data_IF_369831337349
#
_entry.id   IF_369831337349
#
_cell.length_a   1.000
_cell.length_b   1.000
_cell.length_c   1.000
_cell.angle_alpha   90.00
_cell.angle_beta   90.00
_cell.angle_gamma   90.00
#
_symmetry.space_group_name_H-M   'P 1'
#
loop_
_entity.id
_entity.type
_entity.pdbx_description
1 polymer ?
#
# COMPACT_ATOMS: atom_id res chain seq x y z
N UNK A 1 3.00 10.71 7.63
CA UNK A 1 2.00 11.03 8.41
C UNK A 1 1.02 10.11 6.94
N UNK A 2 -0.01 9.34 7.48
CA UNK A 2 -1.15 8.62 7.65
C UNK A 2 -1.17 7.86 8.85
N UNK A 3 -2.01 8.07 10.07
CA UNK A 3 -2.08 7.46 11.34
C UNK A 3 -3.28 6.61 11.74
N UNK A 4 -4.51 6.97 10.54
CA UNK A 4 -6.02 6.24 10.56
C UNK A 4 -6.06 5.13 10.28
N UNK A 5 -4.97 4.02 9.36
CA UNK A 5 -4.76 2.63 9.11
C UNK A 5 -4.44 2.03 10.42
N UNK A 6 -5.08 0.99 10.73
CA UNK A 6 -4.87 0.06 11.87
C UNK A 6 -3.92 -0.21 12.49
N UNK A 7 -2.49 -0.22 11.03
CA UNK A 7 -1.21 -0.48 11.32
C UNK A 7 -0.73 0.95 10.68
N UNK A 8 0.40 1.24 11.10
CA UNK A 8 1.11 2.34 11.26
C UNK A 8 2.44 2.16 10.94
N UNK A 9 3.58 2.71 10.45
CA UNK A 9 4.71 3.28 10.02
C UNK A 9 4.81 4.08 10.68
N UNK A 10 5.19 4.31 12.32
CA UNK A 10 5.74 5.40 13.15
C UNK A 10 6.66 5.92 12.67
N UNK A 11 7.80 5.67 12.11
CA UNK A 11 9.19 6.28 11.46
C UNK A 11 9.82 6.67 13.33
N UNK A 12 9.66 5.82 14.15
CA UNK A 12 10.24 6.23 15.46
C UNK A 12 11.67 6.01 15.47
N UNK A 13 12.68 5.32 14.47
CA UNK A 13 13.72 5.19 14.59
C UNK A 13 14.51 5.75 12.91
N UNK A 14 13.45 6.97 12.40
CA UNK A 14 14.12 7.54 11.18
C UNK A 14 12.91 6.81 9.97
N UNK A 15 12.93 7.29 8.56
CA UNK A 15 12.34 6.61 7.66
C UNK A 15 13.47 5.56 6.88
N UNK A 16 12.71 5.00 6.16
CA UNK A 16 13.48 3.71 5.39
C UNK A 16 12.89 4.11 4.08
N UNK A 17 13.48 3.76 3.03
CA UNK A 17 13.27 3.71 1.60
C UNK A 17 13.36 2.46 1.15
N UNK A 18 12.58 2.52 -0.54
CA UNK A 18 12.26 1.44 -1.03
C UNK A 18 13.05 0.06 -1.06
N UNK A 19 14.48 0.75 -1.54
CA UNK A 19 15.62 -0.59 -1.32
C UNK A 19 16.38 -1.33 -0.36
N UNK A 20 16.06 0.23 0.50
CA UNK A 20 16.55 -0.62 2.24
C UNK A 20 15.50 -1.47 2.77
N UNK A 21 14.22 -1.00 2.40
CA UNK A 21 13.02 -1.93 3.04
C UNK A 21 13.39 -3.45 2.38
N UNK A 22 13.47 -3.30 1.19
CA UNK A 22 13.08 -4.82 0.20
C UNK A 22 14.67 -5.79 0.16
N UNK A 23 15.55 -4.81 0.79
CA UNK A 23 16.76 -5.64 0.96
C UNK A 23 16.87 -6.35 2.04
N UNK A 24 15.94 -5.98 3.43
CA UNK A 24 15.88 -6.69 4.76
C UNK A 24 14.66 -5.97 5.40
N UNK A 25 13.99 -6.67 5.13
CA UNK A 25 12.18 -6.56 5.92
C UNK A 25 12.26 -6.62 7.47
N UNK A 26 13.23 -6.98 8.12
CA UNK A 26 13.66 -6.50 9.41
C UNK A 26 14.54 -5.26 9.70
N UNK A 27 14.92 -4.64 9.00
CA UNK A 27 15.99 -2.97 8.62
C UNK A 27 14.91 -2.65 10.24
N UNK A 28 16.44 -2.18 11.11
CA UNK A 28 16.12 -1.75 12.87
C UNK A 28 15.27 -0.27 12.09
N UNK A 29 14.72 0.45 11.05
CA UNK A 29 14.05 1.24 11.08
C UNK A 29 12.64 0.87 10.64
N UNK A 30 12.01 0.07 10.41
CA UNK A 30 10.98 -1.10 10.10
C UNK A 30 10.60 -0.67 11.57
N UNK A 31 9.11 0.13 11.67
CA UNK A 31 8.66 -0.03 13.01
C UNK A 31 7.16 0.39 12.91
N UNK A 32 6.72 -0.97 12.77
CA UNK A 32 5.62 -0.83 12.52
C UNK A 32 4.53 -1.06 14.16
N UNK A 33 3.57 -0.36 14.12
CA UNK A 33 3.03 -0.10 15.00
C UNK A 33 1.18 -0.56 14.84
N UNK A 34 0.69 -0.94 15.86
CA UNK A 34 -1.18 -1.60 15.96
C UNK A 34 -1.75 -0.64 17.09
N UNK A 35 -0.89 0.18 17.54
CA UNK A 35 -1.44 1.38 18.46
C UNK A 35 -2.98 2.31 18.21
N UNK A 36 -3.77 1.54 18.86
CA UNK A 36 -5.38 2.38 18.36
C UNK A 36 -5.13 3.86 18.80
N UNK A 37 -4.90 4.63 18.04
CA UNK A 37 -5.09 5.70 17.61
C UNK A 37 -6.85 6.22 17.43
N UNK A 38 -7.48 5.87 16.25
CA UNK A 38 -8.50 6.09 15.81
C UNK A 38 -9.59 4.76 14.96
N UNK A 39 -10.15 4.47 15.43
CA UNK A 39 -10.71 3.49 14.33
C UNK A 39 -11.97 3.75 13.63
N UNK A 40 -11.88 3.26 12.49
CA UNK A 40 -12.67 3.77 11.64
C UNK A 40 -12.81 2.16 10.58
N UNK A 41 -14.53 1.84 10.49
CA UNK A 41 -14.67 0.64 9.83
C UNK A 41 -13.66 0.32 8.53
N UNK A 42 -13.66 1.01 7.56
CA UNK A 42 -13.17 1.19 6.26
C UNK A 42 -11.77 1.19 6.48
N UNK A 43 -10.83 1.05 7.80
CA UNK A 43 -9.50 1.30 7.48
C UNK A 43 -9.12 0.08 8.78
N UNK A 44 -9.83 -0.73 8.68
CA UNK A 44 -9.68 -2.31 9.48
C UNK A 44 -8.53 -2.96 8.79
N UNK A 45 -7.30 -3.43 9.05
CA UNK A 45 -6.66 -4.74 8.36
C UNK A 45 -5.83 -3.58 7.20
N UNK A 46 -5.68 -2.30 7.74
CA UNK A 46 -5.23 -1.34 6.43
C UNK A 46 -3.85 -0.69 7.05
N UNK A 47 -2.86 -0.70 6.01
CA UNK A 47 -1.36 0.42 6.48
C UNK A 47 -1.36 1.03 5.18
N UNK A 48 -1.33 2.27 5.69
CA UNK A 48 -1.54 3.66 4.68
C UNK A 48 0.29 4.15 4.53
N UNK A 49 0.76 4.62 3.04
CA UNK A 49 1.98 5.42 2.65
C UNK A 49 1.05 6.58 2.11
N UNK A 50 1.81 7.58 2.15
CA UNK A 50 2.02 8.95 1.40
C UNK A 50 3.57 9.11 0.64
N UNK A 51 3.34 10.45 -0.06
CA UNK A 51 4.53 10.63 -1.15
C UNK A 51 4.73 9.85 -2.00
N UNK A 52 3.99 8.93 -2.57
CA UNK A 52 3.98 7.77 -2.92
C UNK A 52 5.21 7.67 -4.32
N UNK A 53 4.55 8.22 -5.24
CA UNK A 53 5.76 8.86 -6.69
C UNK A 53 6.87 9.42 -6.35
N UNK A 54 6.99 10.61 -5.91
CA UNK A 54 7.82 10.98 -5.84
C UNK A 54 9.26 10.89 -5.16
N UNK A 55 8.87 9.92 -4.23
CA UNK A 55 9.77 9.32 -2.83
C UNK A 55 10.19 7.48 -3.26
N UNK A 56 9.58 7.26 -4.37
CA UNK A 56 9.73 5.71 -4.95
C UNK A 56 8.87 4.99 -3.91
N UNK A 57 8.14 5.00 -3.21
CA UNK A 57 7.68 3.93 -1.72
C UNK A 57 6.71 2.89 -1.96
N UNK A 58 6.49 1.99 -3.66
CA UNK A 58 6.21 1.21 -3.88
C UNK A 58 6.49 -0.33 -2.81
N UNK A 59 7.90 0.19 -2.96
CA UNK A 59 8.82 -1.44 -2.60
C UNK A 59 8.43 -1.47 -0.96
N UNK A 60 8.68 0.03 0.07
CA UNK A 60 8.57 -0.15 1.29
C UNK A 60 7.17 -0.48 1.95
N UNK A 61 5.95 -0.03 1.31
CA UNK A 61 5.54 -0.18 1.63
C UNK A 61 4.30 -1.65 1.58
N UNK A 62 5.01 -2.66 0.36
CA UNK A 62 5.07 -4.08 0.08
C UNK A 62 5.49 -4.92 1.07
N UNK A 63 7.11 -4.11 1.49
CA UNK A 63 7.35 -4.86 2.76
C UNK A 63 7.08 -4.76 3.98
N UNK A 64 6.34 -3.57 4.30
CA UNK A 64 5.11 -3.58 5.70
C UNK A 64 4.14 -4.18 5.68
N UNK A 65 3.43 -4.65 4.54
CA UNK A 65 2.36 -5.36 4.38
C UNK A 65 3.14 -7.11 4.28
N UNK A 66 4.09 -7.08 3.97
CA UNK A 66 4.98 -8.96 3.86
C UNK A 66 5.19 -9.14 5.98
N UNK A 67 5.27 -7.64 6.34
CA UNK A 67 5.90 -7.92 7.29
C UNK A 67 4.84 -8.02 8.73
N UNK A 68 3.52 -7.41 8.29
CA UNK A 68 2.51 -7.72 8.47
C UNK A 68 1.71 -8.87 8.62
N UNK A 69 1.52 -9.20 7.58
CA UNK A 69 1.39 -10.75 7.41
C UNK A 69 2.53 -12.07 7.96
N UNK A 70 3.56 -11.72 8.04
CA UNK A 70 4.61 -12.80 8.52
C UNK A 70 4.48 -12.40 10.02
N UNK A 71 4.09 -11.68 10.95
CA UNK A 71 4.56 -11.53 12.29
C UNK A 71 3.27 -11.57 12.82
N UNK A 72 2.00 -10.84 12.06
CA UNK A 72 0.65 -10.99 13.27
C UNK A 72 -0.28 -12.11 12.07
N UNK A 73 0.14 -12.48 11.02
CA UNK A 73 -0.86 -13.65 10.27
C UNK A 73 -2.22 -12.55 10.51
N UNK A 74 -2.16 -11.71 9.73
CA UNK A 74 -2.96 -10.70 9.39
C UNK A 74 -2.79 -10.25 7.59
N UNK A 75 -3.97 -10.57 7.06
CA UNK A 75 -4.29 -10.14 5.75
C UNK A 75 -4.31 -9.19 5.39
N UNK A 76 -3.61 -7.92 5.22
CA UNK A 76 -3.18 -6.59 5.43
C UNK A 76 -3.61 -6.18 3.81
N UNK A 77 -3.99 -4.90 3.88
CA UNK A 77 -4.46 -4.48 3.06
C UNK A 77 -3.20 -3.01 2.89
N UNK A 78 -3.58 -2.74 1.95
CA UNK A 78 -2.71 -1.20 2.12
C UNK A 78 -3.85 0.34 0.93
N UNK A 79 -3.51 1.56 1.62
CA UNK A 79 -3.82 2.18 0.75
C UNK A 79 -2.21 3.38 0.77
N UNK A 80 -2.60 4.07 -0.62
CA UNK A 80 -1.51 4.63 -0.50
C UNK A 80 -1.69 6.27 -1.79
N UNK A 81 -1.15 7.45 -0.95
CA UNK A 81 -1.74 8.36 -2.23
C UNK A 81 -0.04 9.42 -2.95
N UNK A 82 -0.54 9.84 -4.00
CA UNK A 82 1.08 10.59 -4.30
C UNK A 82 0.46 12.05 -3.70
N UNK A 83 1.72 12.69 -3.61
CA UNK A 83 1.61 14.06 -3.59
C UNK A 83 0.47 14.63 -4.37
N UNK A 84 -0.05 15.81 -3.59
CA UNK A 84 -1.28 16.64 -3.91
C UNK A 84 -2.35 15.65 -4.06
N UNK A 85 -2.63 14.96 -3.44
CA UNK A 85 -3.78 13.78 -3.90
C UNK A 85 -4.43 13.32 -2.59
N UNK A 86 -5.25 13.26 -2.92
CA UNK A 86 -6.93 12.84 -1.42
C UNK A 86 -7.32 12.36 -1.69
N UNK A 87 -8.17 11.03 -0.75
CA UNK A 87 -8.41 9.66 -0.77
C UNK A 87 -9.61 10.55 0.21
N UNK A 88 -10.91 10.50 -0.20
CA UNK A 88 -12.08 10.89 0.93
C UNK A 88 -12.88 9.41 0.82
N UNK A 89 -13.46 9.33 2.00
CA UNK A 89 -14.53 7.94 1.66
C UNK A 89 -15.98 8.72 2.10
N UNK A 90 -16.54 8.08 1.13
CA UNK A 90 -18.15 8.50 1.36
C UNK A 90 -19.05 7.62 2.03
N UNK A 91 -20.08 7.69 2.37
CA UNK A 91 -20.87 7.38 3.33
C UNK A 91 -20.86 5.70 2.69
N UNK A 92 -21.37 5.49 1.48
CA UNK A 92 -20.95 4.01 0.77
C UNK A 92 -20.27 3.18 0.85
N UNK A 93 -19.02 4.05 1.16
CA UNK A 93 -17.91 2.82 1.28
C UNK A 93 -16.96 3.44 -0.13
N UNK A 94 -17.41 4.58 -1.04
CA UNK A 94 -16.38 4.38 -2.11
C UNK A 94 -15.02 5.65 -1.32
N UNK A 95 -14.26 5.05 -1.88
CA UNK A 95 -12.73 5.98 -1.59
C UNK A 95 -12.67 7.19 -3.35
N UNK A 96 -13.12 7.64 -2.82
CA UNK A 96 -13.38 9.03 -4.32
C UNK A 96 -11.45 9.80 -4.28
N UNK A 97 -10.63 9.90 -5.42
CA UNK A 97 -9.74 10.41 -5.04
C UNK A 97 -9.83 11.49 -6.00
N UNK A 98 -8.79 12.27 -4.89
CA UNK A 98 -9.08 13.85 -5.43
C UNK A 98 -7.47 14.29 -5.87
N UNK A 99 -7.58 15.06 -7.58
CA UNK A 99 -6.10 15.18 -7.55
C UNK A 99 -6.37 16.13 -8.85
N UNK A 100 -5.22 16.24 -9.69
CA UNK A 100 -4.95 17.30 -11.23
C UNK A 100 -4.21 16.07 -12.26
N UNK A 101 -4.73 15.01 -12.52
CA UNK A 101 -4.00 14.66 -13.19
C UNK A 101 -3.54 14.95 -14.59
N UNK A 102 -4.43 16.41 -15.01
CA UNK A 102 -4.24 17.43 -16.06
C UNK A 102 -2.72 18.04 -16.25
N UNK A 103 -2.29 17.73 -14.79
CA UNK A 103 -0.73 18.92 -14.27
C UNK A 103 0.28 18.30 -14.24
N UNK A 104 0.01 16.71 -13.68
CA UNK A 104 0.95 15.89 -13.23
C UNK A 104 -0.06 14.24 -12.53
N UNK A 105 0.92 13.26 -12.69
CA UNK A 105 0.35 12.06 -11.88
C UNK A 105 0.08 12.29 -10.54
N UNK A 106 -1.32 11.99 -10.06
CA UNK A 106 -1.72 12.34 -8.87
C UNK A 106 -3.22 10.76 -8.30
N UNK A 107 -2.17 9.63 -8.57
CA UNK A 107 -2.54 8.78 -8.30
C UNK A 107 -3.02 8.31 -6.72
N UNK A 108 -4.15 7.61 -6.80
CA UNK A 108 -4.28 6.50 -5.20
C UNK A 108 -3.78 4.88 -5.78
N UNK A 109 -3.65 4.16 -4.64
CA UNK A 109 -3.36 3.09 -4.83
C UNK A 109 -3.99 2.03 -3.46
N UNK A 110 -4.42 1.18 -4.24
CA UNK A 110 -5.55 0.09 -3.06
C UNK A 110 -4.64 -1.24 -3.48
N UNK A 111 -4.06 -1.67 -3.02
CA UNK A 111 -3.45 -2.60 -2.50
C UNK A 111 -4.04 -3.77 -1.98
N UNK A 112 -4.22 -5.26 -2.53
CA UNK A 112 -4.05 -6.42 -1.76
C UNK A 112 -4.01 -7.29 -2.02
N UNK A 113 -3.07 -8.58 -0.93
CA UNK A 113 -2.83 -9.43 -0.97
C UNK A 113 -4.00 -10.52 -1.35
N UNK A 114 -3.16 -11.62 -2.52
CA UNK A 114 -3.94 -12.37 -2.94
C UNK A 114 -3.84 -13.73 -3.14
N UNK A 115 -2.04 -13.67 -2.74
CA UNK A 115 -2.04 -15.39 -2.83
C UNK A 115 -0.83 -15.07 -1.46
N UNK A 116 -1.34 -16.00 -0.81
CA UNK A 116 -0.84 -16.20 0.70
C UNK A 116 0.56 -15.61 1.16
N UNK A 117 1.24 -15.82 1.83
CA UNK A 117 2.18 -14.75 2.63
C UNK A 117 3.54 -14.61 1.65
N UNK A 118 4.38 -14.04 1.83
CA UNK A 118 5.76 -14.03 0.98
C UNK A 118 6.61 -15.44 1.48
N UNK A 119 7.22 -16.05 0.61
CA UNK A 119 8.34 -16.70 0.60
C UNK A 119 9.51 -16.34 1.20
N UNK A 120 10.02 -15.35 0.76
CA UNK A 120 11.17 -15.03 2.28
C UNK A 120 10.68 -13.88 2.83
N UNK A 121 10.66 -13.54 3.67
CA UNK A 121 10.56 -12.34 4.72
C UNK A 121 11.35 -12.88 6.21
N UNK A 122 12.55 -12.36 5.90
CA UNK A 122 13.15 -12.87 6.87
C UNK A 122 14.90 -12.09 7.76
N UNK A 123 15.41 -11.91 8.46
CA UNK A 123 15.75 -10.81 9.07
C UNK A 123 17.55 -10.91 8.15
N UNK A 124 17.74 -9.60 7.81
CA UNK A 124 19.19 -10.18 6.33
C UNK A 124 19.34 -10.30 5.45
N UNK A 125 17.93 -10.88 5.10
CA UNK A 125 17.59 -11.90 3.94
C UNK A 125 16.65 -10.09 2.92
N UNK A 126 17.23 -10.51 1.71
CA UNK A 126 16.57 -9.52 0.72
C UNK A 126 14.58 -10.17 0.44
N UNK A 127 13.46 -9.42 0.42
CA UNK A 127 12.39 -9.93 0.15
C UNK A 127 12.09 -10.81 -0.70
N UNK A 128 11.90 -12.02 -0.83
CA UNK A 128 10.66 -12.70 -1.76
C UNK A 128 9.48 -12.60 -1.60
N UNK A 129 8.29 -11.90 -2.17
CA UNK A 129 6.87 -12.04 -2.55
C UNK A 129 6.37 -11.83 -3.93
N UNK A 130 6.90 -13.48 -4.67
CA UNK A 130 6.24 -13.54 -5.87
C UNK A 130 4.98 -14.30 -6.48
N UNK A 131 4.76 -15.09 -5.30
CA UNK A 131 3.52 -16.43 -5.98
C UNK A 131 3.21 -16.04 -7.30
N UNK A 132 3.86 -16.78 -8.21
CA UNK A 132 4.06 -16.66 -9.94
C UNK A 132 3.47 -15.65 -10.16
N UNK A 133 4.15 -14.61 -9.73
CA UNK A 133 4.19 -12.85 -9.92
C UNK A 133 2.71 -12.35 -9.99
N UNK A 134 1.83 -13.09 -9.18
CA UNK A 134 0.50 -12.30 -8.45
C UNK A 134 0.28 -11.98 -7.13
N UNK A 135 1.64 -12.27 -6.34
CA UNK A 135 1.00 -11.47 -5.14
C UNK A 135 0.37 -11.08 -4.60
N UNK A 136 0.61 -9.73 -5.08
CA UNK A 136 -0.37 -8.12 -4.92
C UNK A 136 -1.41 -8.00 -6.26
N UNK A 137 -3.01 -7.64 -5.86
CA UNK A 137 -3.54 -6.90 -7.08
C UNK A 137 -3.38 -5.65 -6.52
N UNK A 138 -3.32 -4.72 -7.48
CA UNK A 138 -3.52 -2.89 -6.85
C UNK A 138 -4.35 -2.77 -8.37
N UNK A 139 -5.03 -1.93 -7.44
CA UNK A 139 -6.32 -0.58 -8.23
C UNK A 139 -5.02 0.23 -8.34
N UNK A 140 -4.49 1.11 -9.31
CA UNK A 140 -4.18 2.03 -9.62
C UNK A 140 -5.41 3.39 -10.12
N UNK A 141 -5.74 4.24 -8.90
CA UNK A 141 -6.40 5.55 -9.58
C UNK A 141 -6.17 6.34 -9.82
N UNK A 142 -6.45 7.32 -10.95
CA UNK A 142 -6.16 8.60 -10.99
C UNK A 142 -7.62 9.30 -10.19
N UNK A 143 -6.92 10.77 -9.63
CA UNK A 143 -7.36 11.92 -8.90
C UNK A 143 -8.22 12.58 -10.29
N UNK A 144 -9.28 13.01 -9.52
CA UNK A 144 -9.69 13.77 -10.64
C UNK A 144 -10.25 15.54 -9.71
N UNK A 145 -10.57 16.34 -10.64
CA UNK A 145 -10.96 18.11 -9.86
C UNK A 145 -12.43 17.63 -8.87
N UNK A 146 -12.94 16.74 -9.09
CA UNK A 146 -14.58 16.40 -8.73
C UNK A 146 -14.84 15.20 -7.83
N UNK A 147 -13.45 14.31 -7.63
CA UNK A 147 -13.39 13.12 -7.34
C UNK A 147 -14.25 11.78 -7.78
N UNK A 148 -14.53 12.31 -9.20
CA UNK A 148 -15.57 11.44 -9.83
C UNK A 148 -15.02 9.66 -10.00
N UNK A 149 -13.62 9.59 -9.73
CA UNK A 149 -12.71 8.19 -10.05
C UNK A 149 -13.12 7.51 -8.30
N UNK A 150 -13.80 6.79 -8.38
CA UNK A 150 -13.46 6.07 -7.01
C UNK A 150 -13.42 4.28 -7.07
N UNK A 151 -12.60 3.86 -5.69
CA UNK A 151 -12.49 2.49 -5.36
C UNK A 151 -13.57 2.32 -4.17
N UNK A 152 -13.63 1.00 -4.60
CA UNK A 152 -14.94 0.72 -3.02
C UNK A 152 -14.13 -0.38 -2.17
N UNK A 153 -14.27 0.48 -0.85
CA UNK A 153 -13.31 -0.25 0.03
C UNK A 153 -14.24 -1.22 0.94
N UNK A 154 -15.57 -1.81 0.35
CA UNK A 154 -16.26 -2.82 0.76
C UNK A 154 -16.12 -3.81 0.26
N UNK A 155 -15.86 -4.16 -1.09
CA UNK A 155 -15.40 -5.13 -1.67
C UNK A 155 -13.97 -5.57 -2.35
N UNK A 156 -13.03 -4.76 -2.03
CA UNK A 156 -11.74 -4.30 -2.72
C UNK A 156 -11.58 -4.87 -3.79
N UNK A 157 -12.91 -5.09 -5.20
CA UNK A 157 -12.54 -5.29 -5.83
C UNK A 157 -13.45 -4.66 -7.10
N UNK A 158 -13.99 -3.61 -6.99
CA UNK A 158 -14.68 -2.70 -7.61
C UNK A 158 -14.02 -1.46 -7.73
N UNK A 159 -14.35 -0.86 -9.03
CA UNK A 159 -13.72 0.64 -8.80
C UNK A 159 -14.54 1.13 -10.50
N UNK A 160 -13.67 2.88 -10.37
CA UNK A 160 -14.17 3.67 -11.88
C UNK A 160 -13.19 4.56 -11.51
N UNK A 161 -12.66 4.24 -13.38
CA UNK A 161 -11.62 5.28 -13.77
C UNK A 161 -10.02 4.83 -13.30
N UNK A 162 -9.69 3.48 -12.53
CA UNK A 162 -8.30 3.15 -12.43
C UNK A 162 -8.07 2.02 -13.59
N UNK A 163 -6.95 1.42 -13.33
CA UNK A 163 -6.20 0.08 -13.86
C UNK A 163 -6.17 -0.95 -12.70
N UNK A 164 -6.46 -1.97 -13.45
CA UNK A 164 -5.49 -3.03 -12.39
C UNK A 164 -4.20 -3.70 -12.96
N UNK A 165 -3.26 -3.67 -11.74
CA UNK A 165 -1.64 -4.42 -11.89
C UNK A 165 -1.64 -5.60 -10.53
N UNK A 166 -0.75 -6.49 -11.23
CA UNK A 166 -0.36 -7.33 -10.37
C UNK A 166 1.19 -6.70 -10.04
N UNK A 167 1.53 -6.16 -8.53
CA UNK A 167 2.67 -6.40 -8.20
C UNK A 167 3.22 -7.72 -7.26
N UNK A 168 4.66 -7.57 -7.36
CA UNK A 168 5.71 -8.84 -7.05
C UNK A 168 6.65 -8.85 -6.71
N UNK A 169 7.57 -9.11 -5.51
CA UNK A 169 8.67 -8.86 -5.78
C UNK A 169 9.22 -10.29 -5.25
N UNK A 170 10.89 -9.96 -6.53
CA UNK A 170 11.80 -11.18 -6.15
C UNK A 170 13.56 -10.60 -6.16
N UNK A 171 13.85 -11.33 -4.96
CA UNK A 171 15.02 -11.20 -4.12
C UNK A 171 15.81 -9.64 -3.82
N UNK A 172 14.58 -8.44 -3.37
CA UNK A 172 14.69 -7.17 -2.96
C UNK A 172 14.58 -6.45 -4.08
N UNK A 173 14.22 -7.08 -5.18
CA UNK A 173 13.33 -5.86 -6.16
C UNK A 173 12.08 -6.25 -6.91
N UNK A 174 11.31 -4.78 -7.22
CA UNK A 174 9.94 -4.42 -7.06
C UNK A 174 9.60 -4.84 -8.59
N UNK A 175 8.51 -5.84 -9.22
CA UNK A 175 8.34 -5.44 -10.08
C UNK A 175 6.33 -5.25 -10.04
N UNK A 176 5.88 -4.48 -11.33
CA UNK A 176 4.47 -4.47 -11.96
C UNK A 176 4.81 -5.03 -13.05
N UNK A 177 3.20 -5.55 -13.50
CA UNK A 177 2.43 -5.77 -14.72
C UNK A 177 1.17 -5.75 -14.85
N UNK A 178 0.66 -5.25 -15.97
CA UNK A 178 -0.87 -5.04 -16.47
C UNK A 178 -1.69 -6.54 -16.15
N UNK A 179 -2.92 -6.25 -15.15
CA UNK A 179 -3.78 -7.74 -14.89
C UNK A 179 -4.46 -7.96 -16.63
#
# INVERSE_FOLDING_TARGET
>A
MAILGEFVFNAKNGTITSSEALGNPYHQRIAIDSTKFIRTKYLTSVITDTHYSDRQRKGRHVTFMARIIKDWNINIRGIAADEYTAICFDSEGKAKVYGNNSIQDHNAYFIKAINGSPETCESNKPLTWSRDSTALQVYELKGTLNGTNYFNINDWESGSGGTWNYWFIINGKFHEKPI
#
